data_IF_746903305285
#
_entry.id   IF_746903305285
#
_cell.length_a   1.000
_cell.length_b   1.000
_cell.length_c   1.000
_cell.angle_alpha   90.00
_cell.angle_beta   90.00
_cell.angle_gamma   90.00
#
_symmetry.space_group_name_H-M   'P 1'
#
loop_
_entity.id
_entity.type
_entity.pdbx_description
1 polymer ?
#
# COMPACT_ATOMS: atom_id res chain seq x y z
N UNK A 1 6.65 -14.38 8.60
CA UNK A 1 6.38 -13.01 8.55
C UNK A 1 6.08 -12.78 9.83
N UNK A 2 7.68 -12.53 10.66
CA UNK A 2 7.45 -11.59 11.80
C UNK A 2 7.79 -10.53 11.98
N UNK A 3 7.85 -9.21 13.10
CA UNK A 3 8.32 -8.23 13.28
C UNK A 3 9.69 -7.79 12.81
N UNK A 4 10.27 -8.49 13.01
CA UNK A 4 11.53 -8.66 12.94
C UNK A 4 11.77 -8.63 11.39
N UNK A 5 11.20 -9.85 10.51
CA UNK A 5 11.11 -9.59 8.93
C UNK A 5 10.36 -8.31 8.47
N UNK A 6 9.29 -7.66 9.05
CA UNK A 6 9.01 -6.80 8.48
C UNK A 6 9.80 -5.71 8.69
N UNK A 7 10.53 -5.15 9.91
CA UNK A 7 11.65 -4.19 10.28
C UNK A 7 12.44 -4.25 9.13
N UNK A 8 13.07 -5.65 8.56
CA UNK A 8 14.27 -5.56 7.76
C UNK A 8 13.84 -4.90 6.60
N UNK A 9 12.66 -5.75 5.98
CA UNK A 9 12.22 -5.08 4.92
C UNK A 9 12.01 -3.68 4.59
N UNK A 10 11.40 -2.99 5.35
CA UNK A 10 11.66 -1.53 6.23
C UNK A 10 12.61 -0.68 5.91
N UNK A 11 14.05 -1.42 6.50
CA UNK A 11 15.53 -1.06 6.72
C UNK A 11 15.98 -0.67 5.38
N UNK A 12 15.36 -2.27 4.26
CA UNK A 12 15.85 -2.63 3.04
C UNK A 12 15.36 -0.93 2.12
N UNK A 13 14.31 -0.53 2.15
CA UNK A 13 12.99 0.62 1.67
C UNK A 13 14.00 1.82 2.25
N UNK A 14 14.27 1.83 3.26
CA UNK A 14 14.60 3.06 3.86
C UNK A 14 16.33 3.24 3.33
N UNK A 15 16.97 3.01 3.37
CA UNK A 15 18.23 2.79 2.86
C UNK A 15 18.32 3.08 1.54
N UNK A 16 17.84 2.10 0.68
CA UNK A 16 17.75 2.54 -1.07
C UNK A 16 16.72 3.76 -1.23
N UNK A 17 15.70 4.36 -0.30
CA UNK A 17 15.00 5.84 -0.75
C UNK A 17 16.22 6.50 0.04
N UNK A 18 17.25 6.72 0.90
CA UNK A 18 17.70 7.63 1.02
C UNK A 18 19.22 7.71 0.80
N UNK A 19 19.64 7.07 -0.10
CA UNK A 19 20.52 7.05 -1.04
C UNK A 19 20.07 7.35 -2.27
N UNK A 20 18.93 7.32 -2.86
CA UNK A 20 18.36 8.62 -3.88
C UNK A 20 17.54 9.95 -3.62
N UNK A 21 17.78 10.08 -2.36
CA UNK A 21 16.84 11.16 -1.53
C UNK A 21 15.55 11.50 -2.23
N UNK A 22 15.37 10.31 -2.16
CA UNK A 22 13.61 10.07 -2.75
C UNK A 22 12.94 9.85 -1.63
N UNK A 23 11.72 9.88 -1.71
CA UNK A 23 10.31 9.74 -0.96
C UNK A 23 8.93 8.65 -1.37
N UNK A 24 8.74 7.96 -0.12
CA UNK A 24 7.42 7.36 -0.53
C UNK A 24 6.19 7.67 0.75
N UNK A 25 5.15 7.51 0.37
CA UNK A 25 3.75 7.65 0.91
C UNK A 25 3.37 6.14 0.74
N UNK A 26 1.98 5.76 1.53
CA UNK A 26 1.14 5.04 1.85
C UNK A 26 -0.38 5.07 1.41
N UNK A 27 -1.66 4.23 0.58
CA UNK A 27 -2.67 4.61 0.79
C UNK A 27 -2.90 3.30 1.61
N UNK A 28 -3.48 2.70 2.85
CA UNK A 28 -3.91 2.37 3.22
C UNK A 28 -5.62 1.57 3.49
N UNK A 29 -5.97 0.33 2.95
CA UNK A 29 -7.01 0.18 4.01
C UNK A 29 -7.37 -0.99 4.47
N UNK A 30 -7.23 -2.12 4.05
CA UNK A 30 -7.67 -3.20 4.94
C UNK A 30 -6.27 -3.48 6.03
N UNK A 31 -4.93 -3.14 5.61
CA UNK A 31 -3.76 -3.02 6.57
C UNK A 31 -3.88 -1.94 7.45
N UNK A 32 -4.61 -1.08 7.20
CA UNK A 32 -4.95 -0.04 8.59
C UNK A 32 -3.58 0.86 9.28
N UNK A 33 -2.78 1.43 8.56
CA UNK A 33 -1.73 2.00 8.41
C UNK A 33 -0.63 1.41 9.16
N UNK A 34 -0.69 -0.44 8.76
CA UNK A 34 0.49 -1.13 9.38
C UNK A 34 1.56 -0.73 8.54
N UNK A 35 1.75 -0.57 7.08
CA UNK A 35 3.06 -0.38 6.84
C UNK A 35 3.53 0.96 6.75
N UNK A 36 2.61 2.03 7.35
CA UNK A 36 3.18 3.43 7.82
C UNK A 36 3.79 3.16 9.14
N UNK A 37 2.82 2.11 9.62
CA UNK A 37 3.68 2.00 10.97
C UNK A 37 5.26 1.17 10.82
N UNK A 38 5.65 0.31 10.10
CA UNK A 38 6.66 -0.33 9.71
C UNK A 38 8.03 0.42 9.16
N UNK A 39 7.46 1.69 8.53
CA UNK A 39 8.01 2.69 8.02
C UNK A 39 8.10 3.27 9.18
N UNK A 40 7.53 3.87 10.16
CA UNK A 40 8.31 4.97 11.11
C UNK A 40 8.49 4.18 12.08
N UNK A 41 8.82 3.18 12.34
CA UNK A 41 9.71 2.25 13.19
C UNK A 41 10.86 2.48 12.77
N UNK A 42 11.28 2.67 11.59
CA UNK A 42 12.93 3.15 11.52
C UNK A 42 13.34 4.43 12.08
N UNK A 43 14.05 4.44 12.57
CA UNK A 43 14.65 5.86 13.01
C UNK A 43 15.10 6.71 11.78
N UNK A 44 15.27 7.79 12.01
CA UNK A 44 15.22 8.38 10.18
C UNK A 44 14.23 8.83 9.49
N UNK A 45 13.02 7.67 9.53
CA UNK A 45 12.00 7.60 8.75
C UNK A 45 11.81 8.71 7.87
N UNK A 46 11.74 9.68 8.56
CA UNK A 46 11.19 11.38 8.29
C UNK A 46 12.03 12.10 6.75
N UNK A 47 13.25 11.23 7.21
CA UNK A 47 13.82 12.01 5.43
C UNK A 47 13.35 11.28 4.29
N UNK A 48 12.54 10.17 4.47
CA UNK A 48 12.30 9.43 3.10
C UNK A 48 10.61 8.74 3.20
N UNK A 49 9.78 9.44 4.19
CA UNK A 49 8.46 9.04 4.59
C UNK A 49 8.13 10.36 5.54
N UNK A 50 7.38 10.97 4.88
CA UNK A 50 6.82 12.24 5.40
C UNK A 50 4.70 12.29 5.87
N UNK A 51 4.27 11.37 4.72
CA UNK A 51 3.08 10.97 5.35
C UNK A 51 1.99 9.65 5.08
N UNK A 52 1.22 9.06 5.53
CA UNK A 52 0.69 8.44 5.05
C UNK A 52 -1.47 8.28 4.92
N UNK A 53 -2.09 7.78 3.84
CA UNK A 53 -2.97 7.68 4.43
C UNK A 53 -3.84 6.13 4.36
N UNK A 54 -4.66 6.56 5.99
CA UNK A 54 -5.70 5.63 6.37
C UNK A 54 -6.58 5.58 5.75
N UNK A 55 -7.53 5.12 4.51
CA UNK A 55 -8.74 4.98 3.82
C UNK A 55 -9.45 4.23 3.65
N UNK A 56 -10.32 4.18 5.09
CA UNK A 56 -10.83 2.58 5.22
C UNK A 56 -12.18 2.71 4.28
N UNK A 57 -12.86 4.13 4.75
CA UNK A 57 -14.35 4.21 4.00
C UNK A 57 -14.09 4.49 2.63
N UNK A 58 -14.94 3.90 1.72
CA UNK A 58 -15.23 5.21 0.11
C UNK A 58 -15.38 6.43 0.72
N UNK A 59 -15.64 6.85 0.96
CA UNK A 59 -15.98 8.80 1.26
C UNK A 59 -14.02 8.91 1.85
N UNK A 60 -14.17 7.97 2.16
CA UNK A 60 -12.23 8.90 3.15
C UNK A 60 -11.23 8.61 1.42
N UNK A 61 -11.53 7.42 0.94
CA UNK A 61 -11.01 7.33 -0.67
C UNK A 61 -10.98 8.81 -1.56
N UNK A 62 -12.22 8.62 -1.77
CA UNK A 62 -12.33 10.11 -2.42
C UNK A 62 -12.11 11.54 -1.57
N UNK A 63 -12.61 11.53 -0.34
CA UNK A 63 -11.75 13.00 0.12
C UNK A 63 -10.42 12.79 0.20
N UNK A 64 -9.44 11.63 1.02
CA UNK A 64 -8.25 12.38 1.33
C UNK A 64 -7.35 12.32 -0.39
N UNK A 65 -8.01 11.05 -0.89
CA UNK A 65 -7.22 10.67 -2.16
C UNK A 65 -8.06 10.80 -3.71
N UNK A 66 -8.86 11.33 -3.61
CA UNK A 66 -9.67 11.35 -4.84
C UNK A 66 -10.00 10.45 -5.53
N UNK A 67 -10.20 9.30 -5.31
CA UNK A 67 -10.97 7.91 -5.73
C UNK A 67 -12.08 8.42 -5.90
N UNK A 68 -12.90 8.30 -7.49
CA UNK A 68 -13.78 8.99 -7.87
C UNK A 68 -15.15 8.49 -7.60
N UNK A 69 -15.97 8.27 -6.94
CA UNK A 69 -17.02 8.13 -6.88
C UNK A 69 -17.74 6.55 -7.66
N UNK A 70 -17.82 7.44 -8.85
CA UNK A 70 -18.41 6.22 -9.98
C UNK A 70 -17.24 4.88 -9.99
N UNK A 71 -15.78 5.12 -9.90
CA UNK A 71 -14.74 4.17 -9.52
C UNK A 71 -15.59 3.14 -8.85
N UNK A 72 -15.82 3.37 -7.54
CA UNK A 72 -15.92 2.66 -6.14
C UNK A 72 -17.33 2.16 -6.68
N UNK A 73 -18.36 2.92 -7.22
CA UNK A 73 -19.63 2.26 -7.47
C UNK A 73 -19.59 1.04 -7.94
N UNK A 74 -19.00 1.28 -9.56
CA UNK A 74 -18.87 0.24 -10.14
C UNK A 74 -18.25 -0.71 -10.15
N UNK A 75 -16.66 -0.79 -9.60
CA UNK A 75 -15.92 -1.93 -9.25
C UNK A 75 -15.73 -2.64 -7.97
N UNK A 76 -16.41 -1.75 -6.66
CA UNK A 76 -15.84 -1.71 -5.79
C UNK A 76 -14.90 -1.61 -5.45
N UNK A 77 -14.41 -1.21 -3.53
CA UNK A 77 -13.22 -0.60 -3.43
C UNK A 77 -11.90 -2.09 -2.51
N UNK A 78 -12.66 -3.21 -3.57
CA UNK A 78 -11.56 -4.11 -3.56
C UNK A 78 -11.43 -4.97 -4.44
N UNK A 79 -10.65 -3.47 -6.13
CA UNK A 79 -11.02 -3.52 -7.09
C UNK A 79 -9.69 -3.11 -7.72
N UNK A 80 -8.90 -3.52 -9.06
CA UNK A 80 -8.14 -2.62 -9.81
C UNK A 80 -7.92 -1.33 -9.74
N UNK A 81 -9.07 -0.83 -10.58
CA UNK A 81 -9.22 0.65 -11.01
C UNK A 81 -9.02 1.52 -9.55
N UNK A 82 -9.53 1.08 -8.46
CA UNK A 82 -10.02 1.65 -7.18
C UNK A 82 -8.59 1.85 -6.85
N UNK A 83 -7.62 0.68 -6.19
CA UNK A 83 -6.16 0.82 -5.89
C UNK A 83 -5.40 1.66 -6.97
N UNK A 84 -6.08 1.89 -8.03
CA UNK A 84 -4.73 2.66 -9.17
C UNK A 84 -4.63 4.05 -8.68
N UNK A 85 -5.96 4.49 -8.33
CA UNK A 85 -6.40 5.78 -8.08
C UNK A 85 -5.83 6.02 -6.93
N UNK A 86 -6.03 5.17 -5.68
CA UNK A 86 -5.51 5.41 -4.57
C UNK A 86 -3.75 5.62 -4.39
N UNK A 87 -3.21 5.14 -5.46
CA UNK A 87 -1.83 4.80 -5.46
C UNK A 87 -1.32 6.16 -6.19
N UNK A 88 -2.40 6.91 -6.88
CA UNK A 88 -1.69 7.93 -7.42
C UNK A 88 -2.63 9.33 -6.78
N UNK A 89 -3.56 9.02 -6.58
CA UNK A 89 -3.97 10.03 -5.50
C UNK A 89 -3.14 10.52 -4.38
N UNK A 90 -2.60 9.56 -3.56
CA UNK A 90 -1.83 9.36 -2.89
C UNK A 90 -0.29 10.03 -2.62
N UNK A 91 0.00 9.58 -4.04
CA UNK A 91 1.04 10.28 -4.55
C UNK A 91 1.44 11.71 -4.79
N UNK A 92 -0.33 12.18 -5.21
CA UNK A 92 0.02 13.72 -5.54
C UNK A 92 -0.07 14.37 -3.97
N UNK A 93 -1.29 14.21 -3.50
CA UNK A 93 -1.70 14.78 -2.22
C UNK A 93 -0.30 14.62 -1.13
N UNK A 94 0.89 13.87 -1.56
CA UNK A 94 2.09 13.53 -0.22
C UNK A 94 3.04 14.29 -1.35
N UNK A 95 3.15 14.59 -2.43
CA UNK A 95 4.11 14.97 -3.31
C UNK A 95 4.92 14.08 -3.37
N UNK A 96 4.81 12.99 -2.76
CA UNK A 96 5.69 11.99 -2.78
C UNK A 96 6.53 11.14 -4.07
N UNK A 97 8.11 10.68 -4.05
CA UNK A 97 8.42 9.89 -5.40
C UNK A 97 7.86 8.68 -5.63
N UNK A 98 7.67 7.96 -4.66
CA UNK A 98 6.84 6.53 -4.79
C UNK A 98 5.78 6.63 -3.69
N UNK A 99 4.26 6.16 -4.57
CA UNK A 99 3.45 5.54 -3.68
C UNK A 99 3.41 4.11 -3.72
N UNK A 100 2.52 3.64 -2.88
CA UNK A 100 1.84 1.63 -2.48
C UNK A 100 0.65 2.44 -2.08
N UNK A 101 -0.26 1.68 -2.71
CA UNK A 101 -1.74 1.62 -1.87
C UNK A 101 -2.26 0.01 -1.90
N UNK A 102 -3.48 0.00 -0.64
CA UNK A 102 -3.11 -1.37 -0.45
C UNK A 102 -4.68 -1.45 -0.28
N UNK A 103 -5.59 -2.13 -1.01
CA UNK A 103 -6.54 -2.48 -0.65
C UNK A 103 -7.64 -4.08 -0.81
N UNK A 104 -7.73 -5.00 0.60
CA UNK A 104 -8.28 -6.12 0.92
C UNK A 104 -9.26 -6.31 1.52
N UNK A 105 -9.53 -7.67 1.43
CA UNK A 105 -10.77 -8.21 2.19
C UNK A 105 -10.09 -8.97 3.47
N UNK A 106 -9.40 -8.83 4.68
CA UNK A 106 -8.75 -9.43 5.89
C UNK A 106 -9.41 -10.59 6.42
N UNK A 107 -11.04 -10.36 6.15
CA UNK A 107 -11.83 -11.58 7.38
C UNK A 107 -12.29 -11.06 8.21
N UNK A 108 -12.74 -11.55 9.47
CA UNK A 108 -12.91 -12.89 8.35
C UNK A 108 -14.43 -13.00 7.21
N UNK A 109 -15.31 -12.36 7.44
CA UNK A 109 -15.64 -12.01 6.10
C UNK A 109 -16.15 -11.03 5.29
N UNK A 110 -16.82 -10.86 4.54
CA UNK A 110 -16.78 -9.82 3.42
C UNK A 110 -16.36 -10.46 2.18
N UNK A 111 -16.06 -11.95 2.11
CA UNK A 111 -15.47 -12.68 0.60
C UNK A 111 -16.55 -12.94 -0.22
N UNK A 112 -16.03 -13.53 -1.61
CA UNK A 112 -17.06 -13.65 -2.12
C UNK A 112 -16.37 -14.78 -2.98
N UNK A 113 -16.91 -15.40 -4.25
CA UNK A 113 -16.69 -16.64 -4.60
C UNK A 113 -15.01 -16.15 -5.50
N UNK A 114 -15.65 -15.13 -6.11
CA UNK A 114 -15.00 -14.22 -7.08
C UNK A 114 -13.69 -13.57 -6.04
N UNK A 115 -13.91 -12.77 -4.98
CA UNK A 115 -13.19 -12.16 -4.07
C UNK A 115 -13.09 -12.63 -2.99
N UNK A 116 -12.40 -14.10 -2.85
CA UNK A 116 -12.56 -14.46 -1.15
C UNK A 116 -11.78 -13.52 -0.30
N UNK A 117 -12.25 -13.99 0.75
CA UNK A 117 -11.29 -13.80 2.28
C UNK A 117 -9.93 -13.78 1.94
N UNK A 118 -8.82 -12.66 1.77
CA UNK A 118 -7.19 -13.03 1.69
C UNK A 118 -7.00 -12.46 0.37
N UNK A 119 -8.25 -11.80 -0.31
CA UNK A 119 -7.93 -10.91 -1.64
C UNK A 119 -7.54 -9.60 -1.28
N UNK A 120 -5.92 -9.19 -1.84
CA UNK A 120 -5.88 -8.05 -1.30
C UNK A 120 -5.01 -7.55 -2.72
N UNK A 121 -5.87 -6.48 -2.97
CA UNK A 121 -4.82 -5.84 -4.36
C UNK A 121 -4.17 -4.54 -4.07
N UNK A 122 -3.26 -4.27 -4.83
CA UNK A 122 -2.19 -3.24 -4.83
C UNK A 122 -2.00 -2.35 -5.82
N UNK A 123 -1.55 -0.87 -5.83
CA UNK A 123 -0.98 -0.35 -7.29
C UNK A 123 0.54 0.29 -6.04
N UNK A 124 1.37 0.25 -7.37
CA UNK A 124 2.51 0.97 -7.12
C UNK A 124 2.41 1.92 -8.01
N UNK A 125 2.96 2.98 -7.28
CA UNK A 125 2.90 4.10 -8.73
C UNK A 125 4.23 5.20 -8.53
N UNK A 126 4.99 5.61 -9.31
CA UNK A 126 5.80 6.68 -9.15
C UNK A 126 5.75 8.08 -9.83
N UNK A 127 6.65 9.06 -9.68
CA UNK A 127 6.32 10.65 -9.62
C UNK A 127 6.07 10.87 -11.87
N UNK A 128 7.46 9.82 -12.27
CA UNK A 128 7.55 9.83 -13.18
C UNK A 128 6.53 8.95 -13.92
N UNK A 129 5.34 9.16 -13.49
CA UNK A 129 3.82 7.54 -14.35
C UNK A 129 4.38 6.53 -14.55
N UNK A 130 5.25 5.79 -14.04
CA UNK A 130 5.53 4.12 -13.93
C UNK A 130 4.98 3.83 -12.62
N UNK A 131 4.62 2.39 -12.95
CA UNK A 131 3.83 1.88 -11.97
C UNK A 131 3.54 -0.03 -12.68
N UNK A 132 2.91 -0.62 -11.48
CA UNK A 132 2.49 -2.08 -11.70
C UNK A 132 1.11 -2.42 -10.53
N UNK A 133 0.87 -3.12 -10.98
CA UNK A 133 -0.63 -3.76 -10.42
C UNK A 133 -0.44 -4.78 -9.69
N UNK A 134 -1.05 -5.16 -8.73
CA UNK A 134 -0.78 -6.89 -8.26
C UNK A 134 -2.30 -7.16 -7.64
N UNK A 135 -2.31 -8.30 -7.38
CA UNK A 135 -3.54 -9.13 -6.65
C UNK A 135 -2.83 -10.50 -6.49
N UNK A 136 -3.12 -10.55 -5.13
CA UNK A 136 -2.75 -11.65 -4.28
C UNK A 136 -3.67 -12.41 -3.30
N UNK A 137 -4.01 -13.39 -2.94
CA UNK A 137 -4.75 -13.92 -2.07
C UNK A 137 -3.99 -14.88 -0.61
N UNK A 138 -4.07 -13.93 0.52
CA UNK A 138 -3.31 -14.63 1.20
C UNK A 138 -4.40 -15.33 2.04
N UNK A 139 -3.39 -16.88 3.03
CA UNK A 139 -4.03 -17.88 3.78
C UNK A 139 -3.96 -17.38 4.93
N UNK A 140 -5.00 -17.55 5.89
CA UNK A 140 -4.63 -17.16 7.44
C UNK A 140 -6.00 -16.27 7.54
N UNK A 141 -5.77 -15.77 9.24
CA UNK A 141 -6.66 -15.13 9.66
C UNK A 141 -6.20 -13.69 9.50
N UNK A 142 -7.35 -12.87 10.08
CA UNK A 142 -7.45 -11.66 9.64
C UNK A 142 -5.95 -10.83 10.18
N UNK A 143 -5.14 -11.37 11.28
CA UNK A 143 -4.02 -10.58 11.07
C UNK A 143 -2.97 -11.01 10.16
N UNK A 144 -2.57 -12.73 10.27
CA UNK A 144 -2.19 -12.86 8.97
C UNK A 144 -2.39 -12.52 7.71
N UNK A 145 -3.59 -12.23 6.92
CA UNK A 145 -3.88 -11.78 5.94
C UNK A 145 -3.32 -10.05 5.73
N UNK A 146 -2.82 -9.38 6.77
CA UNK A 146 -2.97 -8.31 7.23
C UNK A 146 -1.28 -7.87 7.24
N UNK A 147 -0.71 -8.51 7.94
CA UNK A 147 0.98 -8.93 8.39
C UNK A 147 1.09 -9.30 6.53
N UNK A 148 0.70 -10.28 6.06
CA UNK A 148 1.55 -10.61 4.55
C UNK A 148 1.07 -9.75 3.63
N UNK A 149 0.25 -8.81 3.74
CA UNK A 149 -0.04 -7.85 2.73
C UNK A 149 1.04 -6.40 3.34
N UNK A 150 1.50 -6.54 4.14
CA UNK A 150 2.03 -5.67 4.53
C UNK A 150 3.78 -5.37 4.02
N UNK A 151 4.12 -7.05 4.35
CA UNK A 151 5.28 -7.95 3.66
C UNK A 151 5.60 -7.53 2.29
N UNK A 152 4.22 -7.91 1.77
CA UNK A 152 4.32 -7.68 0.12
C UNK A 152 4.58 -6.27 -0.44
N UNK A 153 3.72 -5.69 0.15
CA UNK A 153 3.77 -4.15 0.06
C UNK A 153 5.01 -3.63 -0.27
N UNK A 154 6.17 -4.00 1.05
CA UNK A 154 7.29 -3.70 1.42
C UNK A 154 8.08 -4.10 0.07
N UNK A 155 7.99 -5.48 0.54
CA UNK A 155 8.91 -6.39 -0.72
C UNK A 155 8.72 -6.18 -2.23
N UNK A 156 7.92 -5.92 -2.63
CA UNK A 156 7.28 -5.43 -3.92
C UNK A 156 8.01 -4.02 -4.45
N UNK A 157 7.94 -2.85 -3.62
CA UNK A 157 8.55 -1.84 -3.44
C UNK A 157 10.20 -2.07 -3.64
N UNK A 158 10.30 -2.61 -2.99
CA UNK A 158 12.18 -2.94 -2.73
C UNK A 158 12.18 -3.37 -4.16
N UNK A 159 12.08 -4.43 -4.43
CA UNK A 159 12.74 -5.39 -5.47
C UNK A 159 12.30 -5.06 -7.04
N UNK A 160 11.14 -4.30 -7.37
CA UNK A 160 10.71 -3.60 -8.37
C UNK A 160 11.01 -2.62 -8.68
N UNK A 161 11.41 -1.41 -7.59
CA UNK A 161 11.39 -0.21 -7.45
C UNK A 161 12.54 0.32 -7.16
N UNK A 162 13.15 -0.20 -6.04
CA UNK A 162 14.40 0.43 -5.02
C UNK A 162 15.54 -0.36 -5.50
N UNK A 163 15.94 -1.35 -6.07
CA UNK A 163 17.03 -2.92 -6.01
C UNK A 163 17.86 -1.94 -7.08
N UNK A 164 16.81 -1.76 -8.34
CA UNK A 164 17.99 -1.81 -9.71
C UNK A 164 18.12 -0.17 -10.64
N UNK A 165 18.18 0.93 -9.48
CA UNK A 165 18.91 2.39 -9.83
C UNK A 165 19.62 3.04 -9.43
#
# INVERSE_FOLDING_TARGET
MTDSELMQLSEQVGQALKARGATVTTAESCTGGWVAKVITDIAGSSAWFERGFVTYSNEAKAQMIGVREETLAQHGAVSEPVVVEMAIGALKAARADYAVSISGIAGPDGGSEEKPVGTVWFAFATARGEGIIRRECFSGDRDAVRRRATAYALQTLWQQFLQNT
#
